data_IF_970433639920
#
_entry.id   IF_970433639920
#
_cell.length_a   1.000
_cell.length_b   1.000
_cell.length_c   1.000
_cell.angle_alpha   90.00
_cell.angle_beta   90.00
_cell.angle_gamma   90.00
#
_symmetry.space_group_name_H-M   'P 1'
#
loop_
_entity.id
_entity.type
_entity.pdbx_description
1 polymer ?
#
# COMPACT_ATOMS: atom_id res chain seq x y z
N UNK A 1 23.89 3.31 -17.57
CA UNK A 1 22.64 2.16 -18.04
C UNK A 1 22.36 2.01 -16.54
N UNK A 2 21.05 2.88 -16.09
CA UNK A 2 20.68 2.73 -14.96
C UNK A 2 19.65 2.22 -14.74
N UNK A 3 19.36 1.46 -13.88
CA UNK A 3 18.32 -0.10 -13.56
C UNK A 3 16.79 0.63 -13.68
N UNK A 4 16.68 0.08 -14.27
CA UNK A 4 14.64 -0.43 -14.37
C UNK A 4 13.84 -0.70 -13.56
N UNK A 5 15.02 -1.12 -12.15
CA UNK A 5 14.14 -1.86 -11.12
C UNK A 5 14.09 -0.51 -10.00
N UNK A 6 14.32 1.25 -10.06
CA UNK A 6 14.60 1.98 -9.77
C UNK A 6 13.22 2.34 -10.01
N UNK A 7 13.16 2.24 -11.28
CA UNK A 7 11.97 3.33 -11.75
C UNK A 7 10.58 2.55 -11.78
N UNK A 8 10.82 1.25 -11.38
CA UNK A 8 9.28 0.54 -11.04
C UNK A 8 8.61 0.84 -10.02
N UNK A 9 9.63 1.29 -9.03
CA UNK A 9 8.66 0.94 -7.39
C UNK A 9 8.36 2.75 -7.56
N UNK A 10 8.72 3.37 -8.18
CA UNK A 10 8.83 4.98 -8.64
C UNK A 10 7.72 4.79 -8.70
N UNK A 11 7.21 4.00 -10.34
CA UNK A 11 6.30 4.54 -10.67
C UNK A 11 4.82 3.75 -10.31
N UNK A 12 4.84 2.51 -9.53
CA UNK A 12 4.17 2.31 -8.57
C UNK A 12 3.89 2.76 -7.53
N UNK A 13 4.94 3.67 -6.71
CA UNK A 13 4.18 4.70 -6.00
C UNK A 13 3.48 6.28 -6.18
N UNK A 14 3.51 6.48 -7.49
CA UNK A 14 2.89 7.48 -7.87
C UNK A 14 1.54 7.47 -8.02
N UNK A 15 1.53 6.61 -8.81
CA UNK A 15 -0.05 6.04 -8.66
C UNK A 15 -1.19 5.70 -7.25
N UNK A 16 -0.55 5.72 -6.04
CA UNK A 16 -0.62 5.66 -4.84
C UNK A 16 -0.74 6.55 -4.19
N UNK A 17 0.57 8.07 -4.04
CA UNK A 17 0.25 9.06 -3.74
C UNK A 17 -0.91 9.99 -4.10
N UNK A 18 -1.34 10.19 -5.32
CA UNK A 18 -2.50 10.53 -5.80
C UNK A 18 -3.91 10.08 -5.34
N UNK A 19 -3.95 8.85 -4.69
CA UNK A 19 -4.83 8.16 -4.30
C UNK A 19 -5.11 8.02 -2.73
N UNK A 20 -3.75 7.97 -2.01
CA UNK A 20 -3.50 8.82 -0.75
C UNK A 20 -4.21 10.18 -0.20
N UNK A 21 -3.66 11.32 -1.26
CA UNK A 21 -3.99 12.67 -1.27
C UNK A 21 -5.63 12.80 -1.42
N UNK A 22 -6.33 11.65 -1.88
CA UNK A 22 -7.90 11.66 -2.47
C UNK A 22 -8.43 11.49 -0.96
N UNK A 23 -7.72 10.13 -0.70
CA UNK A 23 -8.38 9.85 0.48
C UNK A 23 -7.83 10.67 1.80
N UNK A 24 -7.03 11.59 2.60
CA UNK A 24 -6.54 12.88 3.01
C UNK A 24 -7.80 13.90 2.95
N UNK A 25 -8.04 14.05 1.70
CA UNK A 25 -8.31 15.54 1.59
C UNK A 25 -9.74 15.11 1.84
N UNK A 26 -10.43 13.99 1.76
CA UNK A 26 -11.56 13.21 2.39
C UNK A 26 -12.13 12.66 4.04
N UNK A 27 -10.86 12.90 4.50
CA UNK A 27 -10.77 12.47 5.54
C UNK A 27 -11.07 10.79 5.98
N UNK A 28 -10.54 10.53 4.95
CA UNK A 28 -10.44 8.74 5.07
C UNK A 28 -8.97 8.19 5.29
N UNK A 29 -8.23 9.21 5.73
CA UNK A 29 -6.49 9.18 5.80
C UNK A 29 -6.07 10.10 6.71
N UNK A 30 -5.54 9.76 7.95
CA UNK A 30 -4.82 10.71 8.55
C UNK A 30 -3.84 12.01 7.91
N UNK A 31 -4.32 12.85 8.65
CA UNK A 31 -4.15 14.62 8.01
C UNK A 31 -2.32 14.37 8.23
N UNK A 32 -1.48 13.79 8.70
CA UNK A 32 0.01 14.09 8.61
C UNK A 32 0.63 13.41 8.35
N UNK A 33 0.17 12.25 7.19
CA UNK A 33 0.84 11.07 6.18
C UNK A 33 1.61 11.68 5.64
N UNK A 34 3.00 11.29 5.43
CA UNK A 34 3.73 11.36 4.35
C UNK A 34 3.20 10.72 3.18
N UNK A 35 2.58 11.22 2.27
CA UNK A 35 2.03 10.59 1.23
C UNK A 35 3.15 9.86 0.49
N UNK A 36 4.29 10.22 -0.10
CA UNK A 36 5.23 10.10 -0.94
C UNK A 36 5.97 8.66 -0.40
N UNK A 37 6.38 8.73 1.22
CA UNK A 37 6.40 7.68 1.99
C UNK A 37 5.68 6.55 2.06
N UNK A 38 4.50 6.72 1.94
CA UNK A 38 3.57 5.91 2.48
C UNK A 38 2.87 5.46 1.26
N UNK A 39 3.24 5.80 -0.01
CA UNK A 39 2.66 4.99 -0.90
C UNK A 39 3.45 4.06 -1.50
N UNK A 40 5.62 4.65 -0.75
CA UNK A 40 6.28 3.85 -1.53
C UNK A 40 6.34 3.03 -0.73
N UNK A 41 6.27 2.75 0.95
CA UNK A 41 5.96 1.46 1.71
C UNK A 41 4.58 0.70 1.47
N UNK A 42 3.23 0.90 0.55
CA UNK A 42 2.61 0.10 0.65
C UNK A 42 2.69 -0.53 -0.64
N UNK A 43 3.31 -0.11 -1.29
CA UNK A 43 3.91 -0.96 -2.60
C UNK A 43 4.91 -2.11 -2.34
N UNK A 44 5.69 -2.15 -1.48
CA UNK A 44 6.67 -2.81 -0.85
C UNK A 44 5.96 -3.83 -0.25
N UNK A 45 4.77 -3.90 0.44
CA UNK A 45 4.11 -4.47 1.23
C UNK A 45 3.45 -5.29 0.42
N UNK A 46 2.78 -4.65 -0.73
CA UNK A 46 1.52 -5.00 -1.62
C UNK A 46 2.46 -6.62 -2.68
N UNK A 47 3.70 -5.43 -3.11
CA UNK A 47 4.75 -6.57 -3.95
C UNK A 47 5.35 -7.62 -3.27
N UNK A 48 5.50 -7.81 -1.75
CA UNK A 48 6.07 -8.85 -0.83
C UNK A 48 4.69 -10.04 -0.78
N UNK A 49 3.71 -9.35 -0.53
CA UNK A 49 2.51 -10.25 -0.41
C UNK A 49 2.12 -10.97 -1.59
N UNK A 50 1.95 -10.63 -2.44
CA UNK A 50 2.00 -11.53 -3.65
C UNK A 50 2.91 -12.16 -4.32
N UNK A 51 4.07 -11.44 -3.97
CA UNK A 51 5.80 -12.43 -4.75
C UNK A 51 5.84 -13.18 -3.27
N UNK A 52 5.81 -13.41 -2.51
CA UNK A 52 6.38 -14.28 -1.43
C UNK A 52 5.22 -15.17 -0.82
N UNK A 53 4.59 -16.24 -1.11
CA UNK A 53 3.69 -17.06 -0.48
C UNK A 53 4.14 -17.21 0.88
N UNK A 54 3.35 -16.66 1.82
CA UNK A 54 2.92 -17.06 3.59
C UNK A 54 2.06 -18.18 3.58
N UNK A 55 1.96 -18.64 4.98
CA UNK A 55 1.07 -19.17 5.17
C UNK A 55 -0.16 -18.24 5.74
N UNK A 56 -0.02 -17.30 6.22
CA UNK A 56 -1.09 -16.78 7.15
C UNK A 56 -2.33 -16.50 6.44
N UNK A 57 -2.39 -16.23 4.77
CA UNK A 57 -3.81 -15.19 4.21
C UNK A 57 -2.99 -16.59 2.78
N UNK A 58 -4.65 -16.41 2.45
CA UNK A 58 -4.26 -16.82 0.93
C UNK A 58 -5.03 -15.70 -0.05
N UNK A 59 -4.00 -15.45 -0.86
CA UNK A 59 -3.64 -14.03 -1.51
C UNK A 59 -5.10 -14.78 -2.81
N UNK A 60 -5.24 -15.61 -3.13
CA UNK A 60 -6.17 -16.10 -4.66
C UNK A 60 -7.54 -15.74 -3.98
N UNK A 61 -8.15 -15.80 -2.22
CA UNK A 61 -8.83 -15.99 -1.72
C UNK A 61 -9.64 -14.41 -1.37
N UNK A 62 -10.31 -13.52 -2.20
CA UNK A 62 -10.40 -12.10 -2.06
C UNK A 62 -10.84 -11.79 -0.52
N UNK A 63 -11.68 -12.40 -0.16
CA UNK A 63 -12.04 -12.33 1.53
C UNK A 63 -11.59 -12.40 2.43
N UNK A 64 -10.70 -12.98 2.58
CA UNK A 64 -9.47 -13.75 3.08
C UNK A 64 -8.34 -12.27 3.07
N UNK A 65 -7.93 -11.93 2.02
CA UNK A 65 -6.64 -11.04 1.33
C UNK A 65 -7.77 -9.75 2.38
N UNK A 66 -9.06 -9.17 1.52
CA UNK A 66 -9.73 -8.53 2.29
C UNK A 66 -9.28 -7.92 3.92
N UNK A 67 -9.51 -9.40 4.67
CA UNK A 67 -9.94 -9.14 6.18
C UNK A 67 -8.40 -8.76 6.58
N UNK A 68 -7.59 -9.49 5.94
CA UNK A 68 -6.16 -9.76 6.37
C UNK A 68 -5.35 -7.91 5.63
N UNK A 69 -5.88 -7.09 4.98
CA UNK A 69 -5.50 -5.95 4.40
C UNK A 69 -6.35 -4.77 5.80
N UNK A 70 -7.14 -5.18 6.15
CA UNK A 70 -8.00 -4.61 7.02
C UNK A 70 -7.16 -4.52 8.18
N UNK A 71 -7.14 -6.17 8.94
CA UNK A 71 -6.43 -6.07 9.82
C UNK A 71 -4.94 -4.98 10.27
N UNK A 72 -4.15 -5.35 8.98
CA UNK A 72 -2.87 -4.92 9.14
C UNK A 72 -2.57 -3.75 8.96
N UNK A 73 -3.16 -3.12 7.77
CA UNK A 73 -3.00 -2.06 6.48
C UNK A 73 -3.69 -0.80 7.15
N UNK A 74 -4.80 -1.16 7.31
CA UNK A 74 -5.95 -0.39 7.52
C UNK A 74 -5.44 0.83 8.52
N UNK A 75 -5.09 0.28 9.34
CA UNK A 75 -4.92 0.68 11.06
C UNK A 75 -3.88 1.92 10.73
N UNK A 76 -2.80 1.72 9.35
CA UNK A 76 -1.38 2.41 9.53
C UNK A 76 -1.92 3.70 8.77
N UNK A 77 -3.51 3.73 7.78
CA UNK A 77 -3.87 5.12 7.18
C UNK A 77 -4.56 5.50 7.40
N UNK A 78 -5.98 4.99 8.56
CA UNK A 78 -6.68 5.29 9.17
C UNK A 78 -6.68 6.32 9.80
N UNK A 79 -7.59 7.45 9.89
CA UNK A 79 -7.65 8.82 11.34
C UNK A 79 -7.83 7.55 12.57
N UNK A 80 -6.58 8.88 13.22
CA UNK A 80 -7.15 8.41 15.08
C UNK A 80 -8.18 8.81 15.74
#
# INVERSE_FOLDING_TARGET
MGTYSQDVVAQLSDFWVDRLRDAQQRGLAREDLDLPGAAEWLIRMLVSLVGTPGSAVDVDDRDALLAYLQTFLGPAFSPT
#
